data_IF_442987460064
#
_entry.id   IF_442987460064
#
_cell.length_a   1.000
_cell.length_b   1.000
_cell.length_c   1.000
_cell.angle_alpha   90.00
_cell.angle_beta   90.00
_cell.angle_gamma   90.00
#
_symmetry.space_group_name_H-M   'P 1'
#
loop_
_entity.id
_entity.type
_entity.pdbx_description
1 polymer ?
#
# COMPACT_ATOMS: atom_id res chain seq x y z
N UNK A 1 58.14 15.67 42.63
CA UNK A 1 58.27 14.59 41.52
C UNK A 1 56.82 13.44 41.15
N UNK A 2 56.77 13.32 40.22
CA UNK A 2 55.87 12.38 39.38
C UNK A 2 54.70 11.62 40.76
N UNK A 3 53.49 11.92 40.52
CA UNK A 3 52.42 10.85 41.00
C UNK A 3 51.45 10.81 39.65
N UNK A 4 51.63 9.77 38.47
CA UNK A 4 51.10 9.26 37.40
C UNK A 4 50.56 8.37 37.92
N UNK A 5 48.95 8.15 37.39
CA UNK A 5 48.02 7.10 37.38
C UNK A 5 46.65 7.31 37.28
N UNK A 6 46.18 7.58 36.14
CA UNK A 6 45.02 7.05 35.48
C UNK A 6 43.84 6.79 36.12
N UNK A 7 42.98 8.20 34.79
CA UNK A 7 41.61 7.83 35.14
C UNK A 7 41.11 6.83 33.97
N UNK A 8 40.22 5.42 34.80
CA UNK A 8 40.20 4.41 33.74
C UNK A 8 38.38 4.21 34.40
N UNK A 9 37.79 3.95 33.36
CA UNK A 9 36.54 3.64 33.03
C UNK A 9 35.60 4.50 32.68
N UNK A 10 35.62 4.73 31.24
CA UNK A 10 34.31 5.62 30.66
C UNK A 10 34.29 4.91 29.67
N UNK A 11 33.07 4.18 29.94
CA UNK A 11 31.75 3.52 29.09
C UNK A 11 32.15 3.51 27.96
N UNK A 12 32.24 1.79 27.51
CA UNK A 12 32.10 1.28 26.16
C UNK A 12 30.65 0.70 26.09
N UNK A 13 29.82 1.42 26.22
CA UNK A 13 28.45 0.95 25.98
C UNK A 13 27.85 2.07 24.56
N UNK A 14 28.17 1.47 23.12
CA UNK A 14 27.07 1.90 22.05
C UNK A 14 27.62 1.29 20.61
N UNK A 15 27.88 0.13 20.72
CA UNK A 15 27.66 -0.80 19.25
C UNK A 15 27.26 -1.80 19.39
N UNK A 16 25.65 -1.99 19.83
CA UNK A 16 24.51 -2.59 19.54
C UNK A 16 24.02 -2.14 18.29
N UNK A 17 24.57 -2.72 16.79
CA UNK A 17 23.85 -2.07 15.90
C UNK A 17 22.79 -2.72 16.21
N UNK A 18 21.76 -1.71 15.97
CA UNK A 18 20.24 -2.21 15.90
C UNK A 18 19.70 -2.67 14.91
N UNK A 19 19.27 -4.29 15.11
CA UNK A 19 18.68 -4.84 13.77
C UNK A 19 17.86 -3.82 13.66
N UNK A 20 17.81 -2.99 12.89
CA UNK A 20 16.46 -2.63 11.90
C UNK A 20 16.15 -3.30 11.18
N UNK A 21 14.90 -3.79 11.43
CA UNK A 21 14.34 -4.77 10.87
C UNK A 21 13.91 -3.77 9.70
N UNK A 22 14.35 -4.22 8.66
CA UNK A 22 14.05 -3.28 7.17
C UNK A 22 12.74 -3.96 7.03
N UNK A 23 12.14 -2.61 6.97
CA UNK A 23 10.88 -2.42 6.62
C UNK A 23 10.70 -3.76 5.43
N UNK A 24 9.94 -4.14 5.62
CA UNK A 24 9.61 -5.94 4.02
C UNK A 24 8.75 -5.17 3.00
N UNK A 25 9.40 -3.71 3.07
CA UNK A 25 8.68 -2.63 1.55
C UNK A 25 9.09 -3.43 0.71
N UNK A 26 10.57 -3.71 0.49
CA UNK A 26 11.57 -3.66 -0.32
C UNK A 26 11.88 -5.34 -0.05
N UNK A 27 11.40 -5.98 1.19
CA UNK A 27 12.23 -7.74 1.12
C UNK A 27 12.01 -8.74 0.24
N UNK A 28 13.20 -8.74 -0.39
CA UNK A 28 13.28 -9.68 -0.79
C UNK A 28 13.32 -11.43 -0.36
N UNK A 29 12.03 -11.34 -0.53
CA UNK A 29 11.83 -12.89 -0.48
C UNK A 29 12.95 -13.77 -1.40
N UNK A 30 13.01 -14.83 -0.50
CA UNK A 30 13.44 -16.15 -1.39
C UNK A 30 12.75 -16.73 -2.32
N UNK A 31 11.05 -16.56 -2.31
CA UNK A 31 10.34 -17.26 -3.24
C UNK A 31 9.21 -15.93 -3.19
N UNK A 32 9.59 -15.47 -4.32
CA UNK A 32 9.15 -13.56 -4.47
C UNK A 32 7.12 -14.65 -5.44
N UNK A 33 6.97 -15.72 -4.85
CA UNK A 33 5.28 -16.38 -5.30
C UNK A 33 4.89 -16.48 -4.00
N UNK A 34 5.60 -16.96 -2.91
CA UNK A 34 4.79 -16.86 -1.87
C UNK A 34 4.09 -16.07 -1.16
N UNK A 35 4.45 -14.64 -1.45
CA UNK A 35 3.64 -13.29 -1.04
C UNK A 35 2.46 -13.16 -2.13
N UNK A 36 2.58 -13.63 -3.36
CA UNK A 36 1.64 -13.82 -4.27
C UNK A 36 0.64 -13.54 -4.00
N UNK A 37 -0.62 -12.71 -3.87
CA UNK A 37 -1.72 -13.21 -3.90
C UNK A 37 -2.70 -13.50 -4.62
N UNK A 38 -3.77 -14.35 -5.24
CA UNK A 38 -4.46 -14.74 -6.59
C UNK A 38 -4.71 -13.24 -7.10
N UNK A 39 -4.59 -13.07 -8.62
CA UNK A 39 -4.66 -11.83 -8.85
C UNK A 39 -3.57 -10.79 -9.19
N UNK A 40 -2.48 -10.52 -8.21
CA UNK A 40 -1.13 -10.20 -8.89
C UNK A 40 -0.50 -9.73 -9.67
N UNK A 41 -0.34 -11.15 -10.33
CA UNK A 41 0.77 -11.09 -11.80
C UNK A 41 -0.92 -10.66 -13.05
N UNK A 42 -1.67 -10.97 -12.68
CA UNK A 42 -2.47 -10.38 -14.08
C UNK A 42 -2.22 -8.46 -13.82
N UNK A 43 -2.77 -8.20 -12.47
CA UNK A 43 -2.53 -7.01 -12.54
C UNK A 43 -0.87 -6.08 -12.69
N UNK A 44 -0.16 -6.68 -12.33
CA UNK A 44 1.14 -6.35 -12.67
C UNK A 44 1.43 -6.54 -14.41
N UNK A 45 1.14 -7.74 -15.37
CA UNK A 45 0.90 -7.43 -16.13
C UNK A 45 -0.06 -6.54 -17.31
N UNK A 46 -1.09 -6.11 -16.76
CA UNK A 46 -2.18 -5.62 -16.83
C UNK A 46 -1.77 -3.71 -16.96
N UNK A 47 -0.67 -3.41 -15.81
CA UNK A 47 -0.20 -2.12 -15.74
C UNK A 47 1.09 -2.03 -16.36
N UNK A 48 1.70 -3.19 -16.68
CA UNK A 48 2.91 -2.51 -17.86
C UNK A 48 2.47 -2.68 -18.80
N UNK A 49 0.73 -3.03 -19.35
CA UNK A 49 0.71 -3.22 -20.63
C UNK A 49 -0.06 -1.43 -20.87
N UNK A 50 -1.08 -1.44 -20.08
CA UNK A 50 -1.55 0.44 -19.65
C UNK A 50 -0.25 1.37 -19.65
N UNK A 51 0.79 1.05 -18.74
CA UNK A 51 1.80 1.92 -19.34
C UNK A 51 2.69 2.07 -20.53
N UNK A 52 3.03 0.57 -21.27
CA UNK A 52 3.47 0.68 -22.57
C UNK A 52 2.51 1.47 -23.63
N UNK A 53 1.19 1.60 -23.46
CA UNK A 53 0.49 2.05 -24.49
C UNK A 53 -0.34 3.20 -23.93
N UNK A 54 0.48 3.97 -22.91
CA UNK A 54 0.24 5.18 -22.65
C UNK A 54 -1.07 5.49 -21.96
N UNK A 55 -1.81 4.50 -21.49
CA UNK A 55 -3.44 4.41 -20.80
C UNK A 55 -3.19 4.64 -19.65
N UNK A 56 -2.20 4.86 -18.82
CA UNK A 56 -1.58 5.09 -17.42
C UNK A 56 -0.37 5.67 -17.31
N UNK A 57 -0.37 6.98 -16.39
CA UNK A 57 1.17 7.34 -16.43
C UNK A 57 2.20 6.21 -15.72
N UNK A 58 3.29 6.83 -16.43
CA UNK A 58 4.80 5.68 -16.04
C UNK A 58 4.47 6.12 -14.32
N UNK A 59 4.94 5.43 -13.41
CA UNK A 59 5.15 5.93 -11.83
C UNK A 59 6.65 6.04 -11.35
N UNK A 60 7.45 6.99 -10.91
CA UNK A 60 8.56 6.91 -10.57
C UNK A 60 8.40 5.83 -9.38
N UNK A 61 9.98 4.67 -9.53
CA UNK A 61 10.14 3.73 -8.72
C UNK A 61 10.42 4.27 -7.26
N UNK A 62 10.10 4.11 -6.15
CA UNK A 62 10.83 4.61 -5.00
C UNK A 62 11.25 3.34 -4.21
N UNK A 63 11.99 3.20 -3.34
CA UNK A 63 12.06 2.22 -2.32
C UNK A 63 12.40 2.70 -1.18
N UNK A 64 12.63 1.81 -0.35
CA UNK A 64 12.92 2.11 0.83
C UNK A 64 11.89 2.79 1.85
N UNK A 65 12.30 3.63 2.64
CA UNK A 65 11.53 4.43 3.32
C UNK A 65 10.33 5.88 2.55
N UNK A 66 10.83 6.00 1.50
CA UNK A 66 10.30 6.75 0.42
C UNK A 66 9.29 6.42 -0.10
N UNK A 67 9.39 4.93 -0.73
CA UNK A 67 8.58 4.32 -1.39
C UNK A 67 7.27 4.24 -0.24
N UNK A 68 8.03 3.75 0.95
CA UNK A 68 6.66 3.12 1.67
C UNK A 68 6.41 4.42 2.31
N UNK A 69 6.45 5.78 2.80
CA UNK A 69 5.92 6.98 3.20
C UNK A 69 5.21 7.34 2.23
N UNK A 70 5.24 7.30 0.69
CA UNK A 70 4.67 7.76 -0.88
C UNK A 70 3.08 6.77 -0.86
N UNK A 71 3.11 5.26 -0.24
CA UNK A 71 2.46 4.38 -0.49
C UNK A 71 1.34 4.38 0.86
N UNK A 72 1.83 4.71 1.83
CA UNK A 72 0.76 5.21 3.20
C UNK A 72 0.16 6.56 2.86
N UNK A 73 1.19 7.14 2.37
CA UNK A 73 0.15 9.21 2.12
C UNK A 73 -1.14 8.76 1.44
N UNK A 74 -0.98 8.11 0.21
CA UNK A 74 -1.97 7.51 -0.98
C UNK A 74 -3.39 6.64 -0.21
N UNK A 75 -2.51 5.69 0.47
CA UNK A 75 -3.65 4.68 1.36
C UNK A 75 -4.07 5.76 2.54
N UNK A 76 -3.66 6.41 2.95
CA UNK A 76 -4.24 7.81 4.08
C UNK A 76 -5.17 8.83 3.39
N UNK A 77 -4.82 9.02 2.00
CA UNK A 77 -6.29 9.98 1.34
C UNK A 77 -6.97 8.81 0.97
N UNK A 78 -7.05 7.58 0.34
CA UNK A 78 -7.99 7.04 0.09
C UNK A 78 -8.88 6.08 1.51
N UNK A 79 -8.30 6.32 2.64
CA UNK A 79 -9.29 6.25 3.49
C UNK A 79 -10.11 7.42 4.10
N UNK A 80 -9.46 8.42 3.71
CA UNK A 80 -9.98 9.80 3.98
C UNK A 80 -11.34 10.33 3.04
N UNK A 81 -10.86 9.71 1.71
CA UNK A 81 -12.05 9.64 0.36
C UNK A 81 -13.47 8.61 0.97
N UNK A 82 -12.90 7.90 1.70
CA UNK A 82 -13.91 6.74 1.91
C UNK A 82 -14.87 7.16 3.01
N UNK A 83 -13.85 7.87 4.26
CA UNK A 83 -14.82 8.17 4.99
C UNK A 83 -15.84 9.34 5.27
N UNK A 84 -15.43 10.41 4.21
CA UNK A 84 -16.33 11.64 3.74
C UNK A 84 -17.35 11.68 2.78
N UNK A 85 -16.94 10.12 1.95
CA UNK A 85 -18.05 9.53 1.19
C UNK A 85 -19.26 8.87 1.79
N UNK A 86 -19.41 8.67 3.49
CA UNK A 86 -19.82 7.91 4.29
C UNK A 86 -19.73 6.27 3.94
N UNK A 87 -18.72 5.63 4.04
CA UNK A 87 -18.24 4.22 3.33
C UNK A 87 -17.46 3.58 4.38
N UNK A 88 -18.32 2.47 5.39
CA UNK A 88 -17.64 1.41 6.25
C UNK A 88 -16.31 1.19 5.71
N UNK A 89 -15.69 0.56 6.59
CA UNK A 89 -14.12 -0.02 5.93
C UNK A 89 -14.60 -1.70 6.47
N UNK A 90 -13.79 -2.51 6.59
CA UNK A 90 -13.71 -4.04 5.88
C UNK A 90 -13.15 -3.92 4.81
N UNK A 91 -12.08 -3.24 4.51
CA UNK A 91 -11.36 -3.43 3.28
C UNK A 91 -9.92 -4.03 3.22
N UNK A 92 -9.80 -4.55 2.90
CA UNK A 92 -8.33 -5.30 2.88
C UNK A 92 -7.96 -4.36 1.33
N UNK A 93 -6.64 -4.15 1.35
CA UNK A 93 -5.70 -3.62 0.16
C UNK A 93 -4.68 -3.76 -0.27
N UNK A 94 -4.34 -4.51 -0.79
CA UNK A 94 -2.92 -4.92 -1.73
C UNK A 94 -2.08 -3.53 -2.69
N UNK A 95 -1.53 -3.22 -2.41
CA UNK A 95 -0.51 -2.87 -3.43
C UNK A 95 0.59 -3.82 -3.45
N UNK A 96 0.58 -4.30 -5.29
CA UNK A 96 1.09 -5.18 -5.58
C UNK A 96 2.74 -4.85 -5.69
N UNK A 97 2.66 -3.92 -6.33
CA UNK A 97 4.27 -3.39 -6.89
C UNK A 97 5.27 -3.68 -5.43
N UNK A 98 4.79 -3.38 -4.45
CA UNK A 98 5.50 -2.98 -3.17
C UNK A 98 5.04 -4.41 -1.97
N UNK A 99 4.13 -5.59 -2.59
CA UNK A 99 3.79 -6.18 -1.77
C UNK A 99 2.58 -6.12 -0.28
N UNK A 100 2.31 -4.15 -0.41
CA UNK A 100 2.11 -3.87 0.76
C UNK A 100 0.53 -4.29 0.89
N UNK A 101 0.41 -5.21 2.08
CA UNK A 101 -1.35 -5.40 2.62
C UNK A 101 -1.65 -4.63 3.52
N UNK A 102 -2.44 -3.74 3.32
CA UNK A 102 -3.12 -2.72 4.28
C UNK A 102 -5.22 -3.04 4.75
N UNK A 103 -5.12 -2.41 5.78
CA UNK A 103 -6.68 -2.89 5.55
C UNK A 103 -7.24 -1.33 6.56
N UNK A 104 -8.28 -1.06 5.99
CA UNK A 104 -9.67 0.15 6.30
C UNK A 104 -10.32 -0.56 7.16
N UNK A 105 -10.47 0.01 8.35
CA UNK A 105 -11.78 -1.12 9.45
C UNK A 105 -12.01 0.01 10.49
N UNK A 106 -13.28 -0.25 10.62
CA UNK A 106 -14.43 0.78 11.50
C UNK A 106 -15.30 0.87 10.42
N UNK A 107 -16.40 1.63 11.44
CA UNK A 107 -17.73 2.09 10.24
C UNK A 107 -18.45 3.68 10.64
N UNK A 108 -17.79 4.07 11.36
CA UNK A 108 -18.29 5.81 11.63
C UNK A 108 -16.96 6.40 11.69
N UNK A 109 -15.95 5.84 11.96
CA UNK A 109 -14.26 6.15 11.81
C UNK A 109 -13.33 5.37 11.27
N UNK A 110 -12.78 5.77 10.45
CA UNK A 110 -12.59 4.62 9.83
C UNK A 110 -10.57 4.93 10.00
N UNK A 111 -10.53 3.93 10.61
CA UNK A 111 -8.88 3.30 10.58
C UNK A 111 -8.30 2.96 9.96
N UNK A 112 -6.83 3.37 9.62
CA UNK A 112 -5.42 2.39 8.70
C UNK A 112 -5.20 1.44 9.34
N UNK A 113 -4.72 -0.13 9.23
CA UNK A 113 -4.10 -0.35 9.42
C UNK A 113 -3.08 -1.25 8.61
N UNK A 114 -1.19 -0.77 8.70
CA UNK A 114 -0.58 -1.22 7.61
C UNK A 114 -0.42 -2.97 7.99
N UNK A 115 0.93 -3.14 6.95
CA UNK A 115 1.52 -4.37 7.37
C UNK A 115 0.74 -5.55 7.70
N UNK A 116 -0.69 -5.81 7.60
CA UNK A 116 -1.64 -6.98 7.68
C UNK A 116 -0.72 -8.09 7.30
N UNK A 117 -1.11 -8.97 7.55
CA UNK A 117 -0.60 -10.55 6.86
C UNK A 117 -1.24 -10.73 5.64
N UNK A 118 -1.89 -10.13 5.21
CA UNK A 118 -3.10 -10.84 4.15
C UNK A 118 -4.36 -9.96 4.33
N UNK A 119 -5.23 -10.32 3.44
CA UNK A 119 -6.78 -9.57 3.77
C UNK A 119 -7.62 -10.74 5.35
N UNK A 120 -8.34 -9.62 5.51
CA UNK A 120 -9.13 -10.38 6.51
C UNK A 120 -10.23 -11.34 6.00
N UNK A 121 -10.82 -12.58 6.69
CA UNK A 121 -11.76 -13.66 5.75
C UNK A 121 -12.94 -12.92 5.64
N UNK A 122 -13.51 -11.56 6.23
CA UNK A 122 -14.48 -10.96 6.24
C UNK A 122 -14.68 -9.53 5.54
N UNK A 123 -13.66 -9.34 5.03
CA UNK A 123 -13.20 -7.91 4.05
C UNK A 123 -13.25 -8.11 2.69
N UNK A 124 -14.12 -7.26 2.05
CA UNK A 124 -13.53 -7.28 0.92
C UNK A 124 -11.98 -6.69 0.60
N UNK A 125 -11.77 -7.07 -1.15
CA UNK A 125 -10.32 -7.13 -1.28
C UNK A 125 -10.20 -5.88 -2.47
N UNK A 126 -9.72 -5.12 -2.35
CA UNK A 126 -9.25 -4.37 -3.23
C UNK A 126 -7.29 -4.69 -3.82
N UNK A 127 -7.36 -5.04 -4.92
CA UNK A 127 -5.72 -5.19 -5.40
C UNK A 127 -5.48 -4.29 -6.50
N UNK A 128 -4.34 -3.38 -6.16
CA UNK A 128 -4.03 -2.53 -7.36
C UNK A 128 -2.51 -1.86 -7.56
N UNK A 129 -1.83 -1.96 -8.47
CA UNK A 129 -0.70 -1.15 -8.81
C UNK A 129 -1.18 0.10 -8.13
N UNK A 130 0.40 0.71 -8.10
CA UNK A 130 0.87 2.09 -7.23
C UNK A 130 0.43 3.40 -7.97
N UNK A 131 0.63 3.17 -9.13
CA UNK A 131 0.92 3.72 -10.63
C UNK A 131 -0.84 3.87 -10.41
N UNK A 132 -1.84 2.72 -10.29
CA UNK A 132 -3.44 2.81 -10.50
C UNK A 132 -3.73 3.67 -9.07
N UNK A 133 -2.97 3.74 -8.10
CA UNK A 133 -3.77 4.56 -6.60
C UNK A 133 -3.17 5.78 -7.27
N UNK A 134 -2.36 6.20 -7.51
CA UNK A 134 -1.70 7.54 -7.71
C UNK A 134 -2.66 8.11 -9.18
N UNK A 135 -2.82 7.04 -10.04
CA UNK A 135 -4.02 7.72 -11.06
C UNK A 135 -5.37 8.02 -10.67
N UNK A 136 -5.75 6.86 -9.58
CA UNK A 136 -6.91 7.44 -8.87
C UNK A 136 -7.35 8.76 -8.12
N UNK A 137 -6.13 8.73 -7.36
CA UNK A 137 -6.50 9.66 -6.62
C UNK A 137 -6.04 11.54 -6.83
N UNK A 138 -5.28 10.79 -8.14
CA UNK A 138 -5.04 12.65 -8.82
C UNK A 138 -6.40 12.86 -9.88
N UNK A 139 -7.50 12.05 -9.74
CA UNK A 139 -8.51 11.94 -11.02
C UNK A 139 -8.17 11.64 -12.52
N UNK A 140 -7.38 11.18 -12.34
CA UNK A 140 -6.75 11.18 -14.18
C UNK A 140 -7.23 9.79 -14.85
N UNK A 141 -8.07 8.83 -13.29
CA UNK A 141 -8.15 7.19 -13.62
C UNK A 141 -9.48 6.81 -12.75
N UNK A 142 -10.24 6.48 -13.21
CA UNK A 142 -11.66 6.21 -12.29
C UNK A 142 -11.92 4.61 -12.10
N UNK A 143 -12.43 4.31 -11.02
CA UNK A 143 -12.67 3.09 -10.50
C UNK A 143 -13.14 1.71 -11.86
N UNK A 144 -14.05 2.35 -12.41
CA UNK A 144 -14.09 1.86 -13.66
C UNK A 144 -13.48 1.23 -14.61
N UNK A 145 -12.66 2.57 -15.20
CA UNK A 145 -11.51 2.51 -15.84
C UNK A 145 -10.24 1.59 -15.67
N UNK A 146 -9.62 1.50 -14.53
CA UNK A 146 -9.04 0.66 -13.30
C UNK A 146 -9.88 -1.05 -13.55
N UNK A 147 -10.58 -0.80 -13.25
CA UNK A 147 -11.20 -2.48 -13.51
C UNK A 147 -11.05 -2.89 -15.13
N UNK A 148 -11.82 -2.12 -15.99
CA UNK A 148 -11.72 -2.24 -17.74
C UNK A 148 -10.02 -2.52 -18.07
N UNK A 149 -9.12 -1.95 -17.43
CA UNK A 149 -7.97 -2.15 -18.08
C UNK A 149 -7.07 -3.25 -17.39
N UNK A 150 -7.67 -3.40 -16.25
CA UNK A 150 -7.23 -4.76 -15.13
C UNK A 150 -6.26 -4.90 -14.40
N UNK A 151 -5.91 -3.02 -14.20
CA UNK A 151 -4.98 -2.75 -13.37
C UNK A 151 -5.40 -2.53 -11.77
N UNK A 152 -6.72 -2.53 -11.61
CA UNK A 152 -7.64 -3.17 -10.42
C UNK A 152 -8.36 -4.22 -10.13
N UNK A 153 -8.21 -4.62 -9.44
CA UNK A 153 -9.03 -6.28 -9.07
C UNK A 153 -9.57 -6.23 -8.19
N UNK A 154 -11.21 -6.39 -7.94
CA UNK A 154 -12.36 -6.66 -6.37
C UNK A 154 -12.58 -7.80 -6.41
N UNK A 155 -11.98 -7.87 -5.58
CA UNK A 155 -12.71 -9.80 -4.75
C UNK A 155 -13.46 -9.64 -3.57
N UNK A 156 -14.24 -10.83 -3.54
CA UNK A 156 -15.54 -10.51 -2.66
C UNK A 156 -15.95 -9.12 -2.42
N UNK A 157 -16.45 -9.03 -3.82
CA UNK A 157 -17.24 -7.75 -3.93
C UNK A 157 -18.61 -8.09 -4.04
N UNK A 158 -19.18 -8.80 -3.49
CA UNK A 158 -21.19 -9.33 -3.76
C UNK A 158 -21.68 -8.55 -4.14
N UNK A 159 -22.43 -8.17 -4.97
CA UNK A 159 -23.56 -7.17 -5.84
C UNK A 159 -22.30 -5.71 -6.02
N UNK A 160 -21.01 -6.31 -6.59
CA UNK A 160 -20.38 -4.78 -6.73
C UNK A 160 -20.35 -3.37 -5.63
N UNK A 161 -20.85 -3.79 -4.07
CA UNK A 161 -20.67 -2.23 -3.51
C UNK A 161 -19.95 -1.78 -3.39
N UNK A 162 -18.48 -2.86 -3.23
CA UNK A 162 -16.70 -1.94 -2.94
C UNK A 162 -16.98 -1.18 -4.43
N UNK A 163 -17.32 -1.60 -5.65
CA UNK A 163 -16.82 -1.05 -6.72
C UNK A 163 -17.82 0.79 -6.81
N UNK A 164 -19.31 0.86 -6.31
CA UNK A 164 -19.73 1.66 -6.34
C UNK A 164 -19.82 2.52 -5.04
N UNK A 165 -19.03 1.92 -3.82
CA UNK A 165 -18.41 2.53 -2.56
C UNK A 165 -17.00 3.49 -3.15
N UNK A 166 -16.13 3.17 -3.77
CA UNK A 166 -15.43 3.47 -4.58
C UNK A 166 -15.14 4.53 -5.14
N UNK A 167 -15.88 4.43 -6.33
CA UNK A 167 -16.65 5.50 -7.30
C UNK A 167 -17.20 6.68 -7.17
N UNK A 168 -18.08 6.18 -6.08
CA UNK A 168 -18.35 7.58 -5.03
C UNK A 168 -17.50 8.27 -3.87
N UNK A 169 -16.26 7.55 -3.63
CA UNK A 169 -15.11 7.96 -2.78
C UNK A 169 -14.34 8.64 -3.78
N UNK A 170 -14.06 8.23 -4.56
CA UNK A 170 -12.93 8.90 -5.25
C UNK A 170 -13.27 10.06 -6.44
N UNK A 171 -14.59 9.71 -6.99
CA UNK A 171 -15.63 10.81 -7.68
C UNK A 171 -15.98 12.75 -7.19
N UNK A 172 -15.35 12.64 -5.63
CA UNK A 172 -16.05 13.23 -4.89
C UNK A 172 -14.89 14.89 -5.22
N UNK A 173 -14.42 15.02 -6.08
CA UNK A 173 -13.39 16.07 -6.38
C UNK A 173 -13.40 17.18 -7.54
N UNK A 174 -14.92 17.09 -8.31
CA UNK A 174 -15.48 17.77 -8.90
C UNK A 174 -16.38 18.90 -8.56
#
# INVERSE_FOLDING_TARGET
MMQRTLRACMVLLCLIPGMGQSCGYDALYPNPFEQSWPGTVNIAMATATAVSREQLPPLAALTGEAGFSRSQAWLQTLKSRLQQAGVGGGISILLIDSGLWSRVRGKESLLLQLHTSGPNPKDRVMLLSEAAINAMLDGSLTIEQGLQLGIVELQRDDNQQLQRDLHKALSSQT
#
